data_IF_602932960271
#
_entry.id   IF_602932960271
#
_cell.length_a   1.000
_cell.length_b   1.000
_cell.length_c   1.000
_cell.angle_alpha   90.00
_cell.angle_beta   90.00
_cell.angle_gamma   90.00
#
_symmetry.space_group_name_H-M   'P 1'
#
loop_
_entity.id
_entity.type
_entity.pdbx_description
1 polymer ?
#
# COMPACT_ATOMS: atom_id res chain seq x y z
N UNK A 1 12.37 -30.43 46.31
CA UNK A 1 11.89 -30.84 48.36
C UNK A 1 12.65 -30.22 48.94
N UNK A 2 12.65 -29.11 49.20
CA UNK A 2 12.92 -28.58 50.42
C UNK A 2 12.44 -27.23 50.76
N UNK A 3 11.59 -26.97 51.61
CA UNK A 3 10.89 -26.13 52.39
C UNK A 3 11.00 -24.74 53.10
N UNK A 4 10.99 -23.17 52.66
CA UNK A 4 10.59 -22.34 53.75
C UNK A 4 11.78 -21.91 54.79
N UNK A 5 11.94 -20.64 54.51
CA UNK A 5 11.38 -19.91 56.38
C UNK A 5 11.52 -18.46 55.81
N UNK A 6 10.09 -17.91 56.08
CA UNK A 6 9.83 -16.51 56.28
C UNK A 6 9.99 -15.75 57.73
N UNK A 7 10.89 -15.02 57.95
CA UNK A 7 10.96 -13.93 59.05
C UNK A 7 10.38 -12.48 59.01
N UNK A 8 8.89 -12.19 59.68
CA UNK A 8 8.61 -10.87 59.75
C UNK A 8 9.32 -10.17 60.56
N UNK A 9 9.26 -8.34 60.23
CA UNK A 9 9.14 -7.23 61.30
C UNK A 9 10.39 -6.84 62.01
N UNK A 10 10.66 -5.60 62.14
CA UNK A 10 10.44 -4.68 63.32
C UNK A 10 11.15 -3.46 62.16
N UNK A 11 9.83 -2.11 62.74
CA UNK A 11 10.24 -0.52 62.33
C UNK A 11 11.29 -0.30 63.22
N UNK A 12 12.40 0.94 63.16
CA UNK A 12 11.78 2.87 63.60
C UNK A 12 13.69 2.92 62.51
N UNK A 13 13.12 3.74 62.10
CA UNK A 13 14.18 5.16 61.70
C UNK A 13 14.35 6.15 60.60
N UNK A 14 13.42 7.56 61.15
CA UNK A 14 13.04 8.21 60.69
C UNK A 14 14.06 9.12 60.04
N UNK A 15 14.27 9.67 59.01
CA UNK A 15 14.69 10.98 58.56
C UNK A 15 14.09 10.98 56.71
N UNK A 16 13.39 12.25 57.09
CA UNK A 16 12.67 13.16 55.92
C UNK A 16 13.74 13.13 55.31
N UNK A 17 14.23 13.81 53.95
CA UNK A 17 14.37 14.27 52.89
C UNK A 17 13.67 14.32 51.71
N UNK A 18 12.68 14.95 51.75
CA UNK A 18 11.81 14.95 50.21
C UNK A 18 12.28 15.88 49.16
N UNK A 19 12.52 14.98 48.07
CA UNK A 19 12.93 15.13 47.28
C UNK A 19 11.06 14.92 45.92
N UNK A 20 10.64 15.61 45.41
CA UNK A 20 9.31 15.95 44.77
C UNK A 20 9.67 15.18 43.35
N UNK A 21 8.97 13.87 42.95
CA UNK A 21 8.83 14.07 41.29
C UNK A 21 9.64 13.47 40.32
N UNK A 22 9.23 12.00 39.91
CA UNK A 22 8.63 11.69 38.64
C UNK A 22 8.39 10.18 39.19
N UNK A 23 6.73 9.86 39.08
CA UNK A 23 6.26 8.82 38.37
C UNK A 23 6.77 8.35 37.28
N UNK A 24 8.08 7.64 36.80
CA UNK A 24 7.87 6.88 35.24
C UNK A 24 6.54 5.86 35.49
N UNK A 25 5.73 6.64 34.47
CA UNK A 25 4.60 6.03 33.78
C UNK A 25 5.31 5.08 32.80
N UNK A 26 5.68 3.45 33.53
CA UNK A 26 6.33 2.84 32.15
C UNK A 26 5.50 2.23 31.90
N UNK A 27 4.01 2.75 31.05
CA UNK A 27 3.31 1.19 30.58
C UNK A 27 4.08 0.95 29.57
N UNK A 28 4.66 -0.48 29.84
CA UNK A 28 5.57 -1.38 28.81
C UNK A 28 3.58 -2.01 28.28
N UNK A 29 3.48 -1.52 26.90
CA UNK A 29 2.83 -2.08 26.54
C UNK A 29 2.83 -3.09 26.06
N UNK A 30 2.53 -4.25 26.56
CA UNK A 30 2.99 -5.97 25.93
C UNK A 30 2.01 -6.24 25.53
N UNK A 31 1.04 -5.70 24.38
CA UNK A 31 0.85 -6.05 23.20
C UNK A 31 1.49 -6.77 22.09
N UNK A 32 2.04 -7.46 22.17
CA UNK A 32 2.49 -8.00 20.66
C UNK A 32 2.08 -7.44 19.38
N UNK A 33 2.95 -6.93 18.74
CA UNK A 33 3.12 -6.46 17.73
C UNK A 33 1.68 -7.29 16.29
N UNK A 34 0.46 -6.68 16.45
CA UNK A 34 -0.40 -7.18 15.33
C UNK A 34 0.41 -6.99 14.37
N UNK A 35 0.75 -8.30 13.69
CA UNK A 35 1.00 -8.83 12.58
C UNK A 35 0.04 -8.21 11.41
N UNK A 36 0.18 -7.13 10.80
CA UNK A 36 -0.47 -6.75 9.51
C UNK A 36 -0.74 -8.37 8.76
N UNK A 37 -2.29 -8.29 8.57
CA UNK A 37 -2.63 -9.73 7.82
C UNK A 37 -2.41 -8.93 5.99
N UNK A 38 -2.11 -10.33 4.85
CA UNK A 38 -1.34 -9.54 3.79
C UNK A 38 -2.61 -10.92 2.92
N UNK A 39 -2.96 -9.80 2.10
CA UNK A 39 -3.93 -8.89 1.88
C UNK A 39 -4.22 -8.09 2.64
N UNK A 40 -3.99 -6.50 2.40
CA UNK A 40 -4.89 -6.20 3.77
C UNK A 40 -5.02 -4.82 3.63
N UNK A 41 -5.12 -4.48 1.99
CA UNK A 41 -5.59 -3.12 1.47
C UNK A 41 -6.88 -2.85 1.34
N UNK A 42 -7.20 -2.94 0.28
CA UNK A 42 -9.01 -3.44 -0.61
C UNK A 42 -9.39 -4.57 -0.60
N UNK A 43 -8.19 -5.76 -0.48
CA UNK A 43 -8.73 -6.88 -0.68
C UNK A 43 -8.28 -7.54 0.90
N UNK A 44 -8.91 -8.79 1.29
CA UNK A 44 -8.65 -9.41 2.26
C UNK A 44 -8.16 -10.52 1.25
N UNK A 45 -7.84 -11.65 1.97
CA UNK A 45 -7.68 -12.90 1.73
C UNK A 45 -9.42 -14.01 2.02
N UNK A 46 -9.97 -13.57 2.56
CA UNK A 46 -11.29 -14.20 2.70
C UNK A 46 -12.55 -13.33 1.70
N UNK A 47 -11.82 -11.78 0.60
CA UNK A 47 -12.79 -11.47 -0.03
C UNK A 47 -12.30 -11.90 -1.42
N UNK A 48 -10.98 -12.91 -1.52
CA UNK A 48 -10.63 -13.43 -2.97
C UNK A 48 -11.37 -14.96 -2.94
N UNK A 49 -11.12 -15.28 -1.46
CA UNK A 49 -12.02 -17.05 -1.22
C UNK A 49 -13.65 -16.43 -1.65
N UNK A 50 -14.22 -15.51 -1.08
CA UNK A 50 -15.11 -14.82 -1.64
C UNK A 50 -15.66 -14.87 -2.74
N UNK A 51 -14.25 -13.64 -3.80
CA UNK A 51 -14.81 -13.67 -5.30
C UNK A 51 -14.47 -14.93 -5.73
N UNK A 52 -13.81 -15.71 -5.61
CA UNK A 52 -14.06 -17.59 -6.56
C UNK A 52 -14.88 -18.06 -6.58
N UNK A 53 -15.43 -18.40 -4.84
CA UNK A 53 -16.84 -18.74 -4.89
C UNK A 53 -17.70 -18.40 -5.91
N UNK A 54 -18.15 -16.86 -5.80
CA UNK A 54 -19.25 -15.81 -6.97
C UNK A 54 -18.86 -16.29 -8.06
N UNK A 55 -17.49 -16.11 -8.84
CA UNK A 55 -16.61 -16.68 -9.96
C UNK A 55 -17.41 -18.27 -10.34
N UNK A 56 -17.20 -19.12 -9.84
CA UNK A 56 -17.17 -20.50 -9.93
C UNK A 56 -18.94 -20.49 -9.92
N UNK A 57 -19.51 -19.85 -9.21
CA UNK A 57 -21.30 -20.04 -9.27
C UNK A 57 -21.32 -20.08 -10.78
N UNK A 58 -20.50 -18.99 -11.26
CA UNK A 58 -21.39 -18.47 -12.64
C UNK A 58 -22.77 -17.71 -12.70
N UNK A 59 -22.95 -17.36 -11.75
CA UNK A 59 -24.39 -16.24 -10.98
C UNK A 59 -24.26 -14.83 -11.66
N UNK A 60 -24.94 -14.20 -12.18
CA UNK A 60 -25.13 -12.76 -12.86
C UNK A 60 -25.90 -12.46 -10.91
N UNK A 61 -24.90 -10.81 -10.57
CA UNK A 61 -24.62 -10.12 -10.90
C UNK A 61 -22.55 -11.01 -11.68
N UNK A 62 -22.06 -10.90 -10.77
CA UNK A 62 -20.83 -12.01 -10.38
C UNK A 62 -20.06 -12.12 -11.58
N UNK A 63 -20.61 -13.21 -12.76
CA UNK A 63 -20.43 -13.46 -14.13
C UNK A 63 -20.19 -12.73 -14.69
N UNK A 64 -21.31 -11.65 -14.81
CA UNK A 64 -21.34 -10.49 -15.72
C UNK A 64 -19.97 -9.43 -15.39
N UNK A 65 -20.01 -9.44 -14.18
CA UNK A 65 -18.66 -8.55 -13.77
C UNK A 65 -17.44 -9.44 -14.31
N UNK A 66 -17.09 -10.22 -13.83
CA UNK A 66 -16.18 -10.93 -14.30
C UNK A 66 -15.80 -11.36 -15.52
N UNK A 67 -16.43 -11.57 -16.17
CA UNK A 67 -16.54 -11.35 -17.98
C UNK A 67 -15.85 -9.94 -18.45
N UNK A 68 -16.43 -8.88 -17.75
CA UNK A 68 -15.71 -7.68 -17.99
C UNK A 68 -14.56 -7.54 -17.58
N UNK A 69 -13.76 -7.86 -16.09
CA UNK A 69 -12.44 -8.17 -15.88
C UNK A 69 -12.06 -8.96 -17.02
N UNK A 70 -12.22 -9.83 -17.05
CA UNK A 70 -11.15 -11.27 -18.35
C UNK A 70 -10.93 -10.55 -19.37
N UNK A 71 -12.26 -9.79 -20.00
CA UNK A 71 -12.13 -9.09 -21.19
C UNK A 71 -10.90 -8.24 -21.37
N UNK A 72 -10.46 -7.72 -20.27
CA UNK A 72 -8.98 -6.68 -20.20
C UNK A 72 -7.85 -7.10 -19.94
N UNK A 73 -7.78 -8.75 -19.66
CA UNK A 73 -6.32 -9.59 -19.14
C UNK A 73 -5.88 -9.30 -20.42
N UNK A 74 -4.91 -9.46 -20.32
CA UNK A 74 -3.61 -9.41 -21.79
C UNK A 74 -2.52 -10.19 -21.20
N UNK A 75 -2.21 -11.50 -20.80
CA UNK A 75 -0.80 -11.79 -20.38
C UNK A 75 -0.05 -11.62 -20.82
N UNK A 76 0.20 -10.64 -22.18
CA UNK A 76 1.48 -10.29 -22.65
C UNK A 76 1.42 -8.82 -23.25
N UNK A 77 0.54 -8.31 -21.84
CA UNK A 77 0.89 -6.66 -21.74
C UNK A 77 2.20 -6.30 -21.14
N UNK A 78 2.83 -4.92 -22.18
CA UNK A 78 4.18 -4.25 -21.80
C UNK A 78 3.69 -2.89 -21.18
N UNK A 79 4.63 -2.28 -20.06
CA UNK A 79 4.13 -1.36 -20.07
C UNK A 79 5.25 -0.55 -20.16
N UNK A 80 4.91 0.95 -20.08
CA UNK A 80 5.22 2.18 -20.68
C UNK A 80 5.92 3.19 -19.61
N UNK A 81 6.73 2.64 -18.96
CA UNK A 81 6.79 3.76 -17.65
C UNK A 81 7.56 4.77 -18.35
N UNK A 82 8.07 6.03 -17.69
CA UNK A 82 8.78 6.93 -17.43
C UNK A 82 9.47 7.49 -15.78
N UNK A 83 10.36 7.92 -16.31
CA UNK A 83 10.99 8.45 -15.64
C UNK A 83 10.75 9.67 -14.81
N UNK A 84 9.80 10.84 -15.08
CA UNK A 84 8.81 11.40 -14.77
C UNK A 84 7.37 11.63 -15.47
N UNK A 85 6.56 11.09 -14.38
CA UNK A 85 5.20 11.36 -14.28
C UNK A 85 4.42 12.73 -14.39
N UNK A 86 3.81 13.15 -15.26
CA UNK A 86 3.53 14.28 -15.28
C UNK A 86 2.16 14.66 -15.43
N UNK A 87 1.41 15.08 -14.31
CA UNK A 87 0.11 15.20 -14.76
C UNK A 87 -0.50 16.57 -14.07
N UNK A 88 -1.01 17.53 -15.16
CA UNK A 88 -1.16 18.94 -15.48
C UNK A 88 -0.28 19.21 -16.38
N UNK A 89 -0.01 19.65 -17.05
CA UNK A 89 0.85 20.55 -17.90
C UNK A 89 1.29 21.29 -17.96
N UNK A 90 3.11 21.65 -18.16
CA UNK A 90 3.24 23.19 -17.92
C UNK A 90 4.39 23.68 -18.96
N UNK A 91 4.66 24.62 -19.19
CA UNK A 91 5.28 24.96 -20.77
C UNK A 91 6.18 24.16 -21.21
N UNK A 92 7.21 23.18 -19.88
CA UNK A 92 8.02 22.66 -20.23
C UNK A 92 7.74 21.55 -20.31
N UNK A 93 6.78 20.61 -19.72
CA UNK A 93 6.51 19.38 -19.34
C UNK A 93 5.22 19.06 -20.15
N UNK A 94 4.70 18.28 -21.06
CA UNK A 94 3.42 18.05 -21.66
C UNK A 94 2.82 16.45 -20.67
N UNK A 95 1.87 16.95 -20.18
CA UNK A 95 1.57 15.52 -19.51
C UNK A 95 1.34 13.97 -20.15
N UNK A 96 1.85 12.79 -19.06
CA UNK A 96 1.62 11.76 -19.48
C UNK A 96 1.19 10.50 -18.64
N UNK A 97 0.76 11.09 -17.45
CA UNK A 97 0.14 10.46 -16.81
C UNK A 97 -1.00 9.27 -17.22
N UNK A 98 -1.25 9.61 -18.68
CA UNK A 98 -1.82 8.63 -19.58
C UNK A 98 -1.18 7.11 -19.61
N UNK A 99 -0.22 6.72 -19.62
CA UNK A 99 0.70 6.05 -19.23
C UNK A 99 0.44 5.13 -17.86
N UNK A 100 0.82 5.58 -16.99
CA UNK A 100 0.53 5.67 -15.63
C UNK A 100 -0.50 5.01 -15.85
N UNK A 101 -2.05 5.20 -15.30
CA UNK A 101 -3.13 4.67 -15.31
C UNK A 101 -3.47 3.85 -16.25
N UNK A 102 -3.18 3.03 -17.46
CA UNK A 102 -3.35 2.57 -18.52
C UNK A 102 -2.60 1.03 -17.79
N UNK A 103 -1.37 1.33 -17.43
CA UNK A 103 -0.48 0.59 -16.91
C UNK A 103 -1.02 0.00 -15.58
N UNK A 104 -1.19 0.62 -14.68
CA UNK A 104 -2.22 0.25 -13.59
C UNK A 104 -3.47 -0.44 -13.62
N UNK A 105 -4.52 0.18 -14.46
CA UNK A 105 -5.48 -0.33 -14.84
C UNK A 105 -5.47 -1.89 -15.45
N UNK A 106 -4.22 -2.18 -16.31
CA UNK A 106 -3.96 -3.23 -16.94
C UNK A 106 -3.69 -4.17 -15.88
N UNK A 107 -2.33 -3.83 -15.04
CA UNK A 107 -1.57 -4.86 -14.19
C UNK A 107 -2.84 -5.36 -12.65
N UNK A 108 -3.92 -4.13 -12.33
CA UNK A 108 -5.02 -4.33 -11.26
C UNK A 108 -5.73 -5.78 -12.05
N UNK A 109 -6.29 -5.80 -13.08
CA UNK A 109 -6.95 -6.85 -13.83
C UNK A 109 -6.39 -7.65 -13.87
N UNK A 110 -4.97 -7.54 -13.90
CA UNK A 110 -4.32 -8.68 -13.90
C UNK A 110 -4.11 -9.99 -12.73
N UNK A 111 -3.46 -8.86 -11.93
CA UNK A 111 -3.32 -9.29 -10.36
C UNK A 111 -4.49 -9.93 -9.54
N UNK A 112 -5.86 -9.12 -9.87
CA UNK A 112 -7.16 -9.76 -9.64
C UNK A 112 -7.26 -12.06 -10.31
N UNK A 113 -6.89 -11.39 -11.59
CA UNK A 113 -6.98 -12.68 -12.45
C UNK A 113 -6.09 -13.71 -11.74
N UNK A 114 -5.21 -13.42 -11.89
CA UNK A 114 -3.88 -14.51 -10.91
C UNK A 114 -5.00 -14.58 -10.01
N UNK A 115 -4.88 -14.18 -8.78
CA UNK A 115 -5.53 -14.35 -7.44
C UNK A 115 -6.59 -15.10 -7.78
N UNK A 116 -7.80 -15.16 -8.38
CA UNK A 116 -8.99 -15.72 -8.62
C UNK A 116 -8.65 -17.55 -9.31
N UNK A 117 -7.92 -16.97 -10.24
CA UNK A 117 -7.60 -18.06 -11.24
C UNK A 117 -6.21 -19.15 -11.26
N UNK A 118 -5.33 -18.69 -10.61
CA UNK A 118 -4.17 -19.35 -10.22
C UNK A 118 -3.66 -18.91 -11.48
N UNK A 119 -3.55 -18.20 -12.64
CA UNK A 119 -2.69 -18.30 -14.07
C UNK A 119 -1.81 -17.74 -13.49
N UNK A 120 -0.52 -17.78 -13.32
CA UNK A 120 0.64 -17.40 -13.31
C UNK A 120 1.04 -16.11 -14.33
N UNK A 121 0.68 -16.82 -15.54
CA UNK A 121 1.46 -15.68 -16.93
C UNK A 121 0.57 -14.29 -16.26
N UNK A 122 -0.84 -14.28 -15.49
CA UNK A 122 -1.34 -13.08 -15.20
C UNK A 122 -0.40 -12.52 -14.12
N UNK A 123 0.03 -13.21 -13.66
CA UNK A 123 1.05 -12.79 -12.05
C UNK A 123 2.13 -12.14 -12.92
N UNK A 124 2.44 -12.70 -13.72
CA UNK A 124 4.23 -12.34 -14.13
C UNK A 124 3.77 -10.92 -15.15
N UNK A 125 2.75 -10.96 -15.89
CA UNK A 125 2.58 -9.61 -16.64
C UNK A 125 1.92 -8.48 -15.38
N UNK A 126 1.02 -8.95 -14.24
CA UNK A 126 0.77 -7.58 -13.22
C UNK A 126 2.72 -7.20 -12.54
N UNK A 127 3.34 -8.42 -12.25
CA UNK A 127 4.79 -8.12 -11.90
C UNK A 127 5.40 -7.31 -13.03
N UNK A 128 5.36 -7.64 -14.15
CA UNK A 128 6.05 -6.77 -15.18
C UNK A 128 5.79 -5.33 -15.14
N UNK A 129 4.97 -5.12 -14.79
CA UNK A 129 4.11 -3.78 -14.88
C UNK A 129 4.85 -3.04 -13.79
N UNK A 130 4.43 -3.74 -12.57
CA UNK A 130 5.30 -3.09 -11.34
C UNK A 130 6.94 -3.03 -11.56
N UNK A 131 7.54 -3.93 -11.96
CA UNK A 131 8.96 -3.94 -12.37
C UNK A 131 9.52 -2.64 -12.98
N UNK A 132 8.93 -2.59 -14.27
CA UNK A 132 8.89 -1.56 -15.02
C UNK A 132 8.93 0.15 -14.51
N UNK A 133 7.81 0.11 -13.84
CA UNK A 133 7.96 1.25 -13.30
C UNK A 133 8.69 2.06 -12.03
N UNK A 134 9.18 0.35 -11.20
CA UNK A 134 9.90 0.62 -9.47
C UNK A 134 11.35 0.83 -10.63
N UNK A 135 11.71 0.15 -11.65
CA UNK A 135 13.24 0.37 -12.07
C UNK A 135 13.47 1.62 -12.86
N UNK A 136 12.19 2.42 -13.00
CA UNK A 136 12.72 3.93 -13.92
C UNK A 136 12.06 5.41 -12.96
N UNK A 137 10.91 5.09 -12.31
CA UNK A 137 10.43 6.26 -12.15
C UNK A 137 11.40 6.98 -10.94
N UNK A 138 11.22 8.13 -10.75
CA UNK A 138 12.16 9.31 -10.41
C UNK A 138 11.52 10.58 -9.38
N UNK A 139 10.70 10.74 -10.48
CA UNK A 139 9.73 11.58 -9.99
C UNK A 139 8.47 11.99 -10.62
N UNK A 140 7.37 12.58 -9.62
CA UNK A 140 5.51 13.20 -9.79
C UNK A 140 5.79 14.67 -10.14
N UNK A 141 5.89 15.17 -11.33
CA UNK A 141 6.00 16.46 -11.38
C UNK A 141 4.38 17.10 -12.75
N UNK A 142 4.40 18.51 -12.68
CA UNK A 142 3.43 19.31 -13.08
C UNK A 142 3.12 20.17 -12.10
N UNK A 143 1.79 20.77 -12.40
CA UNK A 143 1.07 21.94 -11.80
C UNK A 143 0.61 21.47 -10.00
N UNK A 144 -0.04 21.86 -9.62
CA UNK A 144 -1.14 20.97 -8.41
C UNK A 144 -1.71 19.72 -8.47
N UNK A 145 -1.58 19.23 -9.67
CA UNK A 145 -2.21 17.68 -9.98
C UNK A 145 -1.41 16.80 -9.98
N UNK A 146 -0.13 17.04 -9.70
CA UNK A 146 0.98 16.45 -9.37
C UNK A 146 0.46 15.40 -7.71
N UNK A 147 -0.01 16.24 -6.77
CA UNK A 147 -0.39 15.79 -5.51
C UNK A 147 -1.81 14.88 -5.75
N UNK A 148 -2.24 14.63 -6.82
CA UNK A 148 -3.33 14.00 -7.18
C UNK A 148 -3.33 12.67 -8.29
N UNK A 149 -1.90 12.74 -8.68
CA UNK A 149 -1.28 11.77 -9.41
C UNK A 149 -0.39 10.71 -8.23
N UNK A 150 0.02 11.28 -7.00
CA UNK A 150 0.51 11.03 -6.45
C UNK A 150 -0.23 9.87 -4.97
N UNK A 151 -1.67 10.39 -5.09
CA UNK A 151 -3.05 9.70 -4.35
C UNK A 151 -3.42 8.55 -4.95
N UNK A 152 -3.36 8.80 -6.54
CA UNK A 152 -4.36 7.82 -7.25
C UNK A 152 -3.63 6.73 -7.88
N UNK A 153 -2.07 7.10 -8.32
CA UNK A 153 -1.23 6.18 -8.79
C UNK A 153 -0.39 5.17 -8.04
N UNK A 154 -0.02 5.89 -6.86
CA UNK A 154 0.90 5.25 -5.40
C UNK A 154 -0.75 4.18 -4.85
N UNK A 155 -1.65 4.48 -4.60
CA UNK A 155 -2.33 3.20 -3.76
C UNK A 155 -2.54 2.52 -5.14
N UNK A 156 -2.62 2.77 -6.29
CA UNK A 156 -3.07 1.50 -7.31
C UNK A 156 -1.88 0.53 -7.32
N UNK A 157 -0.78 1.03 -7.28
CA UNK A 157 0.32 0.05 -6.93
C UNK A 157 0.61 -0.41 -5.22
N UNK A 158 0.25 0.22 -4.69
CA UNK A 158 0.40 -0.59 -3.18
C UNK A 158 -0.84 -1.62 -3.01
N UNK A 159 -2.22 -1.57 -3.96
CA UNK A 159 -2.70 -2.81 -4.24
C UNK A 159 -2.39 -3.86 -5.13
N UNK A 160 -2.15 -3.49 -5.81
CA UNK A 160 -1.10 -4.30 -7.25
C UNK A 160 -0.04 -5.19 -5.98
N UNK A 161 0.79 -4.66 -5.47
CA UNK A 161 1.67 -5.27 -4.91
C UNK A 161 1.40 -6.58 -3.98
N UNK A 162 0.38 -5.61 -3.08
CA UNK A 162 -0.34 -6.39 -1.67
C UNK A 162 -0.88 -7.90 -2.66
N UNK A 163 -1.58 -7.61 -3.78
CA UNK A 163 -2.01 -8.74 -4.27
C UNK A 163 -1.51 -9.99 -4.45
N UNK A 164 -0.21 -9.20 -5.55
CA UNK A 164 1.35 -10.19 -6.03
C UNK A 164 1.95 -10.84 -4.37
N UNK A 165 2.17 -9.96 -3.57
CA UNK A 165 3.02 -10.22 -2.36
C UNK A 165 3.31 -11.97 -2.03
N UNK A 166 2.19 -12.62 -2.10
CA UNK A 166 2.58 -14.02 -2.00
C UNK A 166 2.72 -15.13 -3.17
N UNK A 167 3.21 -14.26 -4.47
CA UNK A 167 3.55 -14.93 -5.90
C UNK A 167 4.67 -15.22 -5.61
N UNK A 168 5.17 -16.00 -5.12
CA UNK A 168 6.73 -16.41 -5.07
C UNK A 168 7.77 -16.58 -6.18
N UNK A 169 7.49 -16.40 -7.53
CA UNK A 169 8.49 -16.17 -8.90
C UNK A 169 8.30 -14.84 -8.86
N UNK A 170 7.45 -13.41 -8.56
CA UNK A 170 7.86 -12.38 -8.27
C UNK A 170 8.56 -11.73 -7.05
N UNK A 171 9.71 -10.90 -7.40
CA UNK A 171 10.98 -10.60 -6.37
C UNK A 171 11.06 -8.80 -6.45
N UNK A 172 10.14 -8.35 -7.04
CA UNK A 172 10.47 -6.97 -6.91
C UNK A 172 9.83 -6.02 -6.45
N UNK A 173 8.96 -6.66 -4.67
CA UNK A 173 8.14 -5.97 -3.69
C UNK A 173 9.03 -5.30 -3.12
N UNK A 174 10.30 -5.68 -2.75
CA UNK A 174 11.22 -4.34 -2.16
C UNK A 174 11.38 -3.14 -2.71
N UNK A 175 12.13 -3.00 -4.32
CA UNK A 175 12.10 -2.20 -5.20
C UNK A 175 10.74 -1.38 -5.51
N UNK A 176 9.76 -1.60 -5.02
CA UNK A 176 7.90 -0.79 -5.50
C UNK A 176 7.86 -0.52 -4.05
N UNK A 177 8.53 -1.16 -3.16
CA UNK A 177 8.09 -0.38 -1.76
C UNK A 177 8.93 0.66 -1.55
N UNK A 178 10.53 0.48 -2.07
CA UNK A 178 11.32 1.72 -2.44
C UNK A 178 10.61 2.88 -3.51
N UNK A 179 10.12 2.42 -4.37
CA UNK A 179 9.19 3.18 -5.02
C UNK A 179 8.34 4.25 -4.57
N UNK A 180 7.70 3.81 -3.65
CA UNK A 180 6.15 3.93 -3.58
C UNK A 180 6.70 4.83 -2.17
N UNK A 181 7.46 4.58 -1.19
CA UNK A 181 8.29 5.35 0.00
C UNK A 181 8.48 6.60 -0.68
N UNK A 182 9.76 6.49 -1.56
CA UNK A 182 10.73 7.79 -2.33
C UNK A 182 9.61 8.44 -2.91
N UNK A 183 8.72 8.46 -4.06
CA UNK A 183 8.21 9.01 -4.89
C UNK A 183 6.76 9.46 -4.47
N UNK A 184 5.77 8.71 -3.82
CA UNK A 184 4.97 8.40 -3.83
C UNK A 184 4.61 9.54 -2.59
N UNK A 185 4.90 8.83 -1.10
CA UNK A 185 5.05 9.29 0.40
C UNK A 185 4.84 10.38 0.67
N UNK A 186 6.22 10.61 -0.18
CA UNK A 186 6.86 12.29 -0.21
C UNK A 186 5.59 13.14 -0.33
N UNK A 187 5.17 12.81 -1.70
CA UNK A 187 4.37 13.83 -2.01
C UNK A 187 3.00 13.87 -1.13
N UNK A 188 2.32 13.15 -1.39
CA UNK A 188 1.14 12.34 -0.04
C UNK A 188 1.49 13.30 0.90
N UNK A 189 2.00 13.05 1.67
CA UNK A 189 2.59 13.31 3.08
C UNK A 189 2.47 14.85 2.99
N UNK A 190 3.03 15.78 2.31
CA UNK A 190 3.07 16.84 2.15
C UNK A 190 2.36 17.41 1.98
N UNK A 191 0.74 17.05 1.33
CA UNK A 191 0.03 17.71 0.50
C UNK A 191 -0.99 17.28 2.34
N UNK A 192 -0.63 15.93 2.87
CA UNK A 192 -1.66 15.87 3.83
C UNK A 192 -1.27 17.08 5.12
N UNK A 193 -0.04 17.13 4.81
CA UNK A 193 0.23 17.83 6.76
C UNK A 193 0.48 19.61 6.50
N UNK A 194 0.66 20.08 4.69
CA UNK A 194 0.51 21.35 4.38
C UNK A 194 0.02 21.72 3.56
N UNK A 195 -0.70 21.08 2.95
CA UNK A 195 -1.45 21.49 1.09
C UNK A 195 -1.03 22.11 0.05
N UNK A 196 0.71 21.33 0.41
CA UNK A 196 1.34 21.72 -0.57
C UNK A 196 1.60 23.22 -0.52
N UNK A 197 1.37 23.84 0.96
CA UNK A 197 1.43 24.98 1.11
C UNK A 197 0.48 26.21 0.47
N UNK A 198 -0.64 25.41 -0.28
CA UNK A 198 -1.44 26.57 -0.10
C UNK A 198 -3.22 26.40 0.98
N UNK A 199 -3.80 27.60 0.68
CA UNK A 199 -5.06 27.71 1.50
C UNK A 199 -5.51 26.74 1.53
N UNK A 200 -6.19 26.03 2.99
CA UNK A 200 -6.86 25.23 3.03
C UNK A 200 -8.62 24.81 2.51
N UNK A 201 -8.91 26.40 1.91
CA UNK A 201 -9.99 25.75 1.03
C UNK A 201 -9.67 25.80 -0.79
N UNK A 202 -8.46 25.59 -0.99
CA UNK A 202 -7.69 26.18 -2.58
C UNK A 202 -8.24 24.56 -3.13
N UNK A 203 -8.30 23.06 -2.39
CA UNK A 203 -8.97 21.85 -2.93
C UNK A 203 -10.54 21.23 -2.79
N UNK A 204 -10.85 20.82 -3.62
CA UNK A 204 -12.23 20.25 -3.34
C UNK A 204 -12.33 18.93 -3.26
N UNK A 205 -13.32 18.14 -2.94
CA UNK A 205 -13.53 17.04 -3.46
C UNK A 205 -13.92 16.49 -4.97
N UNK A 206 -13.55 16.09 -6.06
CA UNK A 206 -13.68 15.58 -7.13
C UNK A 206 -14.69 14.56 -7.23
#
# INVERSE_FOLDING_TARGET
>A
MKYLLYVPGLVLGANAVSYHGHHPHSHLDTRAPKLFAHPGLLHTAQDFERIKEKVDSIEPPWSTGWDKLKARVNQDYQPNPSDILVRGSTPERPQNYVNMYRDMAAAYALAIHWKVTGEEASAEAAARVLDGWSAVLTDIWGNSDKFLAAGFYGYQFANIAEILRDYSNWKGLDATIDMLLRVFYSKNHSFLTAHNGAHIDNYWAN
#
